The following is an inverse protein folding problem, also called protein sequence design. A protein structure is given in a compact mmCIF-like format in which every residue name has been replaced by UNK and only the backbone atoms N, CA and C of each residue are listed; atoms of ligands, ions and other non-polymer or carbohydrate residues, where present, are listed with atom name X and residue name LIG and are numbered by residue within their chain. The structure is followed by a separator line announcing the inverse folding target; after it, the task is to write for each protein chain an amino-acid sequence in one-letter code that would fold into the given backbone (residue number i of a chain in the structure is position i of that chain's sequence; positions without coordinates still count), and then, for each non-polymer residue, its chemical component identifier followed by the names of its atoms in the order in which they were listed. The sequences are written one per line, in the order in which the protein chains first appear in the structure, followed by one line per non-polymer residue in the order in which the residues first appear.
data_IF_963948855242
#
_entry.id   IF_963948855242
#
_cell.length_a   1.000
_cell.length_b   1.000
_cell.length_c   1.000
_cell.angle_alpha   90.00
_cell.angle_beta   90.00
_cell.angle_gamma   90.00
#
_symmetry.space_group_name_H-M   'P 1'
#
loop_
_entity.id
_entity.type
_entity.pdbx_description
1 polymer ?
#
# COMPACT_ATOMS: atom_id res chain seq x y z
N UNK A 1 -59.57 3.49 -1.10
CA UNK A 1 -58.80 4.02 -1.89
C UNK A 1 -58.59 5.69 -1.41
N UNK A 2 -59.81 6.42 -0.83
CA UNK A 2 -59.04 7.77 -0.10
C UNK A 2 -58.45 7.64 1.45
N UNK A 3 -58.65 6.66 1.82
CA UNK A 3 -57.71 6.77 3.42
C UNK A 3 -56.03 6.03 2.86
N UNK A 4 -55.83 5.24 1.66
CA UNK A 4 -54.51 4.80 1.71
C UNK A 4 -53.64 6.23 0.80
N UNK A 5 -54.52 7.17 -0.31
CA UNK A 5 -53.95 8.31 -0.24
C UNK A 5 -53.57 9.45 0.80
N UNK A 6 -54.13 9.31 1.83
CA UNK A 6 -53.74 9.92 3.09
C UNK A 6 -53.01 9.81 3.67
N UNK A 7 -52.39 8.16 3.93
CA UNK A 7 -51.23 7.70 4.46
C UNK A 7 -50.06 7.64 3.26
N UNK A 8 -50.25 7.82 2.37
CA UNK A 8 -48.59 7.91 1.43
C UNK A 8 -48.70 9.25 1.48
N UNK A 9 -49.25 10.46 1.07
CA UNK A 9 -48.76 11.68 1.59
C UNK A 9 -48.75 12.50 2.43
N UNK A 10 -48.89 11.66 4.03
CA UNK A 10 -48.49 11.75 4.98
C UNK A 10 -46.86 10.92 5.51
N UNK A 11 -47.00 9.76 4.89
CA UNK A 11 -45.24 9.42 5.11
C UNK A 11 -44.55 10.21 3.78
N UNK A 12 -44.71 10.97 3.01
CA UNK A 12 -43.75 11.22 2.05
C UNK A 12 -43.79 12.94 2.77
N UNK A 13 -44.69 13.48 3.46
CA UNK A 13 -44.71 14.92 3.96
C UNK A 13 -43.58 14.86 5.71
N UNK A 14 -43.98 13.25 5.91
CA UNK A 14 -42.50 12.85 7.09
C UNK A 14 -41.15 12.99 6.49
N UNK A 15 -41.01 12.24 5.33
CA UNK A 15 -39.29 11.89 5.04
C UNK A 15 -39.10 13.20 4.14
N UNK A 16 -40.02 13.98 3.61
CA UNK A 16 -39.47 15.57 3.19
C UNK A 16 -39.19 16.09 4.30
N UNK A 17 -39.60 16.16 5.55
CA UNK A 17 -39.29 17.38 7.00
C UNK A 17 -37.95 16.62 7.54
N UNK A 18 -37.92 15.07 7.12
CA UNK A 18 -36.66 14.85 7.99
C UNK A 18 -35.65 15.17 6.87
N UNK A 19 -35.36 15.16 5.80
CA UNK A 19 -34.61 15.43 4.73
C UNK A 19 -34.07 17.14 5.03
N UNK A 20 -35.02 17.63 5.17
CA UNK A 20 -34.76 19.24 5.23
C UNK A 20 -33.77 19.25 7.02
N UNK A 21 -34.34 18.43 8.10
CA UNK A 21 -33.69 18.84 8.76
C UNK A 21 -32.78 18.17 9.09
N UNK A 22 -32.17 17.27 8.30
CA UNK A 22 -30.55 17.03 7.98
C UNK A 22 -30.12 18.20 7.48
N UNK A 23 -30.47 18.83 6.45
CA UNK A 23 -29.80 20.12 5.58
C UNK A 23 -29.63 20.72 6.61
N UNK A 24 -30.33 20.82 7.33
CA UNK A 24 -29.49 22.50 8.71
C UNK A 24 -28.47 21.66 9.40
N UNK A 25 -28.07 20.70 9.97
CA UNK A 25 -27.11 20.11 10.76
C UNK A 25 -25.88 21.30 10.51
N UNK A 26 -25.45 21.83 10.84
CA UNK A 26 -24.05 22.72 10.99
C UNK A 26 -23.18 21.68 10.95
N UNK A 27 -22.22 22.24 9.57
CA UNK A 27 -21.29 20.83 9.63
C UNK A 27 -20.35 21.04 10.61
N UNK A 28 -19.95 19.81 11.13
CA UNK A 28 -18.71 19.62 12.26
C UNK A 28 -17.94 20.46 12.20
N UNK A 29 -17.37 21.82 12.84
CA UNK A 29 -16.24 22.85 13.08
C UNK A 29 -15.29 21.44 13.17
N UNK A 30 -14.43 21.11 12.59
CA UNK A 30 -13.43 20.89 12.51
C UNK A 30 -12.45 21.96 13.55
N UNK A 31 -12.03 21.04 14.94
CA UNK A 31 -11.93 22.18 15.79
C UNK A 31 -10.38 22.66 14.80
N UNK A 32 -10.36 24.51 15.01
CA UNK A 32 -9.19 25.03 14.62
C UNK A 32 -8.03 24.45 15.42
N UNK A 33 -6.99 23.99 14.53
CA UNK A 33 -5.30 23.63 15.12
C UNK A 33 -4.95 24.80 16.17
N UNK A 34 -5.36 24.59 17.45
CA UNK A 34 -4.87 25.88 18.54
C UNK A 34 -3.17 25.06 18.53
N UNK A 35 -2.53 25.74 17.62
CA UNK A 35 -0.89 26.02 17.42
C UNK A 35 -0.57 27.30 18.59
N UNK A 36 -1.23 26.40 20.21
CA UNK A 36 0.19 27.61 21.08
C UNK A 36 0.88 26.94 20.82
N UNK A 37 1.62 27.65 20.08
CA UNK A 37 3.38 28.09 20.21
C UNK A 37 3.69 28.33 21.73
N UNK A 38 4.31 27.84 22.43
CA UNK A 38 4.56 27.87 24.21
C UNK A 38 5.85 29.09 23.86
N UNK A 39 5.29 29.52 24.55
CA UNK A 39 6.33 31.07 24.80
C UNK A 39 7.58 30.39 25.10
N UNK A 40 8.63 30.35 24.01
CA UNK A 40 9.85 29.34 24.42
C UNK A 40 10.61 30.51 25.60
N UNK A 41 10.46 30.06 26.38
CA UNK A 41 11.68 30.83 27.63
C UNK A 41 13.01 30.67 27.31
N UNK A 42 13.33 31.58 26.65
CA UNK A 42 14.93 31.71 26.68
C UNK A 42 15.85 31.40 27.80
N UNK A 43 15.88 30.32 28.67
CA UNK A 43 16.58 30.10 29.08
C UNK A 43 18.34 30.15 29.34
N UNK A 44 18.76 31.55 30.04
CA UNK A 44 19.58 32.22 29.99
C UNK A 44 20.78 30.37 30.65
N UNK A 45 21.78 31.28 29.16
CA UNK A 45 22.95 30.05 29.27
C UNK A 45 23.42 29.48 30.95
N UNK A 46 23.62 28.20 30.78
CA UNK A 46 23.78 27.67 32.01
C UNK A 46 25.65 27.88 31.64
N UNK A 47 26.54 28.50 32.81
CA UNK A 47 27.68 28.44 32.93
C UNK A 47 28.20 26.90 32.45
N UNK A 48 29.39 26.92 31.43
CA UNK A 48 30.42 26.05 30.61
C UNK A 48 30.56 25.14 31.55
N UNK A 49 29.81 23.82 31.71
CA UNK A 49 30.30 23.00 32.52
C UNK A 49 31.48 22.12 31.61
N UNK A 50 32.83 21.57 31.90
CA UNK A 50 33.63 21.75 32.07
C UNK A 50 33.39 20.19 30.59
N UNK A 51 33.75 19.95 29.74
CA UNK A 51 33.11 18.39 29.38
C UNK A 51 34.38 17.29 29.80
N UNK A 52 33.05 16.74 30.56
CA UNK A 52 33.00 15.25 31.45
C UNK A 52 35.07 14.54 30.22
N UNK A 53 35.93 13.89 30.86
CA UNK A 53 36.73 13.65 30.00
C UNK A 53 36.60 12.22 29.14
N UNK A 54 36.93 12.20 28.35
CA UNK A 54 36.60 11.38 27.04
C UNK A 54 36.70 10.07 28.02
N UNK A 55 35.18 9.47 27.49
CA UNK A 55 35.45 7.51 28.01
C UNK A 55 36.64 7.37 27.53
N UNK A 56 37.02 6.29 27.68
CA UNK A 56 38.30 5.73 26.48
C UNK A 56 37.58 4.81 25.94
N UNK A 57 37.16 5.22 24.28
CA UNK A 57 36.84 4.22 23.50
C UNK A 57 37.55 2.75 23.57
N UNK A 58 36.59 2.07 24.02
CA UNK A 58 36.88 0.73 23.89
C UNK A 58 36.56 0.47 22.11
N UNK A 59 37.99 -0.04 22.16
CA UNK A 59 38.39 -0.46 20.61
C UNK A 59 37.14 -1.69 20.21
N UNK A 60 36.35 -1.49 19.79
CA UNK A 60 34.91 -1.86 19.11
C UNK A 60 35.83 -3.58 19.02
N UNK A 61 35.12 -4.82 19.95
CA UNK A 61 35.57 -5.79 19.92
C UNK A 61 34.93 -6.38 18.59
N UNK A 62 35.48 -6.53 17.58
CA UNK A 62 35.30 -7.32 16.04
C UNK A 62 34.57 -8.95 16.68
N UNK A 63 32.89 -8.38 16.27
CA UNK A 63 32.20 -9.81 16.46
C UNK A 63 32.39 -10.58 15.51
N UNK A 64 32.86 -11.99 15.78
CA UNK A 64 33.26 -12.80 14.85
C UNK A 64 32.01 -13.00 14.39
N UNK A 65 32.71 -12.72 12.78
CA UNK A 65 31.84 -13.08 11.01
C UNK A 65 31.37 -14.17 11.14
N UNK A 66 29.83 -14.02 11.76
CA UNK A 66 29.21 -15.43 11.53
C UNK A 66 28.64 -15.41 10.09
N UNK A 67 29.53 -16.39 8.99
CA UNK A 67 29.09 -16.89 7.73
C UNK A 67 27.75 -17.44 7.81
N UNK A 68 26.91 -17.02 7.61
CA UNK A 68 25.73 -17.56 7.34
C UNK A 68 26.29 -19.21 6.69
N UNK A 69 25.16 -19.78 7.32
CA UNK A 69 25.35 -21.59 6.59
C UNK A 69 25.04 -21.77 4.92
N UNK A 70 25.87 -22.00 4.35
CA UNK A 70 26.16 -22.00 2.61
C UNK A 70 24.80 -22.79 2.45
N UNK A 71 23.78 -22.04 1.77
CA UNK A 71 22.29 -22.88 1.48
C UNK A 71 22.88 -24.10 0.46
N UNK A 72 21.99 -24.46 0.01
CA UNK A 72 22.31 -25.56 -1.21
C UNK A 72 22.46 -25.17 -2.70
N UNK A 73 23.60 -25.38 -3.38
CA UNK A 73 24.06 -25.18 -4.16
C UNK A 73 22.92 -25.31 -5.67
N UNK A 74 22.16 -24.28 -5.99
CA UNK A 74 21.12 -24.56 -7.18
C UNK A 74 21.61 -24.38 -8.44
N UNK A 75 21.70 -25.92 -9.01
CA UNK A 75 22.01 -26.10 -9.86
C UNK A 75 21.50 -26.20 -11.44
N UNK A 76 20.18 -26.41 -10.83
CA UNK A 76 19.02 -26.54 -11.79
C UNK A 76 17.60 -26.13 -10.98
N UNK A 77 16.78 -25.87 -11.79
CA UNK A 77 15.27 -26.15 -11.10
C UNK A 77 14.83 -26.89 -10.42
N UNK A 78 15.42 -27.94 -10.60
CA UNK A 78 15.08 -29.60 -9.82
C UNK A 78 15.66 -29.88 -8.47
N UNK A 79 17.16 -28.90 -8.65
CA UNK A 79 17.59 -28.79 -6.97
C UNK A 79 17.07 -28.03 -6.51
N UNK A 80 16.42 -26.46 -7.18
CA UNK A 80 15.61 -25.83 -6.28
C UNK A 80 14.29 -26.41 -5.79
N UNK A 81 13.50 -27.07 -6.44
CA UNK A 81 12.71 -27.45 -6.46
C UNK A 81 12.57 -28.43 -5.14
N UNK A 82 13.80 -29.62 -5.58
CA UNK A 82 13.93 -30.58 -4.16
C UNK A 82 14.23 -29.74 -3.06
N UNK A 83 15.00 -28.97 -2.85
CA UNK A 83 15.49 -27.66 -1.51
C UNK A 83 14.23 -27.49 -1.00
N UNK A 84 13.53 -26.43 -1.82
CA UNK A 84 12.02 -26.17 -1.53
C UNK A 84 11.19 -27.38 -1.05
N UNK A 85 11.13 -28.18 -1.43
CA UNK A 85 10.33 -29.60 -0.66
C UNK A 85 10.72 -30.33 0.58
N UNK A 86 11.87 -29.70 0.61
CA UNK A 86 12.62 -30.18 1.97
C UNK A 86 11.99 -29.24 2.50
N UNK A 87 11.88 -27.91 2.63
CA UNK A 87 11.47 -27.02 3.48
C UNK A 87 10.00 -26.81 3.67
N UNK A 88 9.18 -27.88 3.06
CA UNK A 88 7.62 -28.39 2.70
C UNK A 88 7.21 -27.51 1.38
N UNK A 89 7.20 -27.34 0.84
CA UNK A 89 6.69 -26.15 -0.38
C UNK A 89 5.24 -26.36 -0.15
N UNK A 90 4.42 -27.05 -0.18
CA UNK A 90 2.82 -27.72 -0.33
C UNK A 90 2.76 -26.24 0.54
N UNK A 91 3.21 -26.22 1.83
CA UNK A 91 2.82 -25.21 3.39
C UNK A 91 2.94 -24.11 2.78
N UNK A 92 4.39 -23.72 2.03
CA UNK A 92 4.99 -22.84 1.99
C UNK A 92 3.92 -21.79 0.61
N UNK A 93 3.80 -22.77 -0.01
CA UNK A 93 2.47 -22.66 -1.41
C UNK A 93 1.28 -22.02 -0.73
N UNK A 94 0.36 -22.67 0.11
CA UNK A 94 -0.89 -22.25 1.23
C UNK A 94 -0.63 -21.04 1.79
N UNK A 95 0.47 -21.37 2.51
CA UNK A 95 0.66 -19.92 3.46
C UNK A 95 0.55 -18.71 2.66
N UNK A 96 1.99 -18.85 1.46
CA UNK A 96 1.84 -17.61 0.44
C UNK A 96 0.47 -16.83 0.02
N UNK A 97 -0.25 -17.90 -0.21
CA UNK A 97 -2.02 -17.87 -0.70
C UNK A 97 -2.74 -17.20 0.35
N UNK A 98 -2.92 -17.36 1.44
CA UNK A 98 -3.42 -16.73 2.67
C UNK A 98 -3.08 -15.66 2.86
N UNK A 99 -1.46 -15.24 2.85
CA UNK A 99 -0.88 -14.10 3.19
C UNK A 99 -1.57 -13.03 1.79
N UNK A 100 -0.92 -13.69 0.73
CA UNK A 100 -1.06 -12.80 -0.38
C UNK A 100 -2.76 -12.24 -0.43
N UNK A 101 -3.77 -13.19 -0.26
CA UNK A 101 -5.20 -13.21 -0.02
C UNK A 101 -5.53 -11.45 1.48
N UNK A 102 -4.78 -12.10 2.13
CA UNK A 102 -5.22 -11.14 3.34
C UNK A 102 -4.87 -9.99 2.97
N UNK A 103 -3.45 -9.54 2.02
CA UNK A 103 -3.66 -7.96 1.21
C UNK A 103 -3.96 -7.41 0.16
N UNK A 104 -4.82 -8.54 -0.19
CA UNK A 104 -5.71 -8.04 -1.48
C UNK A 104 -5.49 -8.65 -2.95
N UNK A 105 -4.23 -9.12 -2.74
CA UNK A 105 -3.15 -9.74 -3.73
C UNK A 105 -4.68 -10.71 -5.12
N UNK A 106 -4.49 -10.68 -6.39
CA UNK A 106 -5.00 -11.99 -7.06
C UNK A 106 -4.09 -13.06 -7.18
N UNK A 107 -5.05 -14.22 -7.17
CA UNK A 107 -4.08 -15.39 -7.31
C UNK A 107 -3.92 -15.72 -8.65
N UNK A 108 -2.49 -16.38 -9.12
CA UNK A 108 -2.09 -16.19 -10.75
C UNK A 108 -2.54 -18.08 -11.11
N UNK A 109 -2.96 -18.39 -11.92
CA UNK A 109 -3.10 -19.47 -12.82
C UNK A 109 -1.38 -19.90 -13.37
N UNK A 110 -1.66 -21.40 -13.33
CA UNK A 110 -0.33 -21.88 -14.52
C UNK A 110 0.28 -20.96 -15.72
N UNK A 111 -0.89 -20.32 -15.99
CA UNK A 111 -0.56 -19.45 -17.36
C UNK A 111 -0.33 -18.10 -16.96
N UNK A 112 0.00 -17.76 -15.92
CA UNK A 112 0.32 -16.29 -14.92
C UNK A 112 -1.48 -15.32 -15.43
N UNK A 113 -2.72 -16.30 -15.35
CA UNK A 113 -3.46 -15.05 -15.65
C UNK A 113 -4.16 -15.10 -14.30
N UNK A 114 -4.52 -13.64 -14.12
CA UNK A 114 -4.84 -13.23 -12.57
C UNK A 114 -6.87 -14.15 -12.47
N UNK A 115 -6.35 -14.38 -10.81
CA UNK A 115 -8.06 -15.25 -11.22
C UNK A 115 -8.41 -15.04 -9.54
N UNK A 116 -9.45 -14.71 -9.00
CA UNK A 116 -9.88 -14.41 -7.63
C UNK A 116 -10.81 -15.65 -7.09
N UNK A 117 -10.19 -16.25 -5.97
CA UNK A 117 -10.44 -17.39 -5.59
C UNK A 117 -12.14 -17.24 -5.18
N UNK A 118 -12.93 -16.29 -5.59
CA UNK A 118 -14.25 -15.62 -4.86
C UNK A 118 -15.28 -15.54 -6.28
N UNK A 119 -16.08 -15.54 -6.09
CA UNK A 119 -17.51 -15.54 -7.26
C UNK A 119 -17.41 -14.36 -8.11
N UNK A 120 -16.98 -13.19 -7.63
CA UNK A 120 -16.47 -11.57 -8.32
C UNK A 120 -17.04 -11.66 -9.65
N UNK A 121 -16.06 -12.49 -10.33
CA UNK A 121 -15.98 -12.74 -11.35
C UNK A 121 -17.11 -12.79 -12.43
N UNK A 122 -18.17 -12.99 -11.64
CA UNK A 122 -19.46 -13.24 -11.56
C UNK A 122 -20.33 -12.35 -11.77
N UNK A 123 -20.00 -11.45 -10.96
CA UNK A 123 -20.73 -9.99 -10.16
C UNK A 123 -20.58 -9.17 -11.54
N UNK A 124 -22.15 -8.68 -11.68
CA UNK A 124 -21.80 -6.98 -12.28
C UNK A 124 -21.71 -5.94 -11.64
N UNK A 125 -20.82 -4.82 -11.99
CA UNK A 125 -20.71 -3.97 -11.58
C UNK A 125 -21.42 -3.28 -10.25
N UNK A 126 -22.81 -3.28 -10.63
CA UNK A 126 -23.87 -2.59 -9.53
C UNK A 126 -24.14 -3.51 -8.47
N UNK A 127 -23.85 -4.61 -8.35
CA UNK A 127 -23.22 -5.83 -7.29
C UNK A 127 -22.11 -5.76 -6.85
N UNK A 128 -21.12 -5.14 -7.32
CA UNK A 128 -19.76 -5.44 -6.64
C UNK A 128 -19.56 -3.79 -6.22
N UNK A 129 -20.46 -2.73 -6.76
CA UNK A 129 -20.56 -1.26 -5.96
C UNK A 129 -21.40 -1.53 -4.86
N UNK A 130 -22.59 -2.56 -4.81
CA UNK A 130 -23.19 -2.32 -3.59
C UNK A 130 -22.47 -2.87 -2.27
N UNK A 131 -21.32 -4.52 -2.60
CA UNK A 131 -20.16 -5.02 -1.91
C UNK A 131 -19.50 -3.90 -1.72
N UNK A 132 -19.26 -3.30 -2.39
CA UNK A 132 -18.13 -2.09 -1.96
C UNK A 132 -18.40 -0.75 -0.84
N UNK A 133 -19.66 -0.76 -1.27
CA UNK A 133 -20.04 0.30 -0.01
C UNK A 133 -20.44 -0.07 0.73
N UNK A 134 -20.51 -1.44 1.29
CA UNK A 134 -20.84 -2.12 2.20
C UNK A 134 -18.92 -2.56 2.80
N UNK A 135 -18.28 -2.46 2.39
CA UNK A 135 -16.51 -2.61 2.99
C UNK A 135 -16.23 -3.92 2.32
N UNK A 136 -16.81 -4.48 1.45
CA UNK A 136 -16.06 -5.60 0.83
C UNK A 136 -15.18 -4.82 -0.13
N UNK A 137 -13.56 -5.00 0.42
CA UNK A 137 -12.29 -4.82 0.14
C UNK A 137 -12.57 -5.39 -1.54
N UNK A 138 -12.42 -6.97 -1.72
CA UNK A 138 -12.31 -7.40 -3.21
C UNK A 138 -13.14 -7.03 -4.12
N UNK A 139 -14.52 -6.55 -3.56
CA UNK A 139 -15.30 -5.91 -4.51
C UNK A 139 -14.88 -4.39 -5.30
N UNK A 140 -14.50 -3.84 -4.01
CA UNK A 140 -14.03 -2.58 -4.13
C UNK A 140 -12.88 -2.48 -5.03
N UNK A 141 -11.51 -3.09 -4.98
CA UNK A 141 -10.43 -3.17 -6.36
C UNK A 141 -10.97 -4.39 -7.40
N UNK A 142 -11.52 -4.98 -7.09
CA UNK A 142 -12.31 -5.20 -8.55
C UNK A 142 -12.99 -4.56 -9.37
N UNK A 143 -13.66 -4.17 -8.81
CA UNK A 143 -14.57 -3.23 -9.33
C UNK A 143 -13.32 -1.59 -9.89
N UNK A 144 -12.76 -1.26 -9.12
CA UNK A 144 -11.82 -0.22 -9.22
C UNK A 144 -11.25 -0.60 -10.61
N UNK A 145 -10.44 -1.65 -10.76
CA UNK A 145 -9.75 -2.32 -11.68
C UNK A 145 -10.94 -2.48 -12.91
N UNK A 146 -11.98 -2.62 -12.94
CA UNK A 146 -13.11 -2.72 -14.22
C UNK A 146 -13.18 -1.58 -15.24
N UNK A 147 -12.92 -0.65 -14.40
CA UNK A 147 -13.52 0.94 -14.30
C UNK A 147 -12.24 2.14 -14.25
N UNK A 148 -11.15 1.68 -14.29
CA UNK A 148 -9.55 2.29 -14.01
C UNK A 148 -9.60 3.05 -15.77
N UNK A 149 -9.93 2.54 -16.62
CA UNK A 149 -9.72 2.33 -17.76
C UNK A 149 -10.73 3.67 -18.66
N UNK A 150 -12.30 3.49 -18.28
CA UNK A 150 -13.10 4.21 -18.63
C UNK A 150 -13.78 5.51 -17.34
N UNK A 151 -12.95 5.10 -16.38
CA UNK A 151 -13.30 6.34 -15.23
C UNK A 151 -12.36 6.19 -14.10
N UNK A 152 -11.11 6.41 -14.34
CA UNK A 152 -9.88 6.51 -13.74
C UNK A 152 -9.99 7.24 -11.99
N UNK A 153 -10.63 8.23 -12.00
CA UNK A 153 -10.88 9.19 -10.97
C UNK A 153 -12.16 8.08 -9.63
N UNK A 154 -13.02 7.92 -10.17
CA UNK A 154 -13.86 6.83 -9.91
C UNK A 154 -13.01 5.58 -9.12
N UNK A 155 -11.99 5.09 -10.31
CA UNK A 155 -11.28 4.09 -9.83
C UNK A 155 -10.30 4.16 -8.76
N UNK A 156 -9.55 5.15 -8.61
CA UNK A 156 -8.55 5.55 -7.42
C UNK A 156 -9.54 5.87 -6.15
N UNK A 157 -10.65 6.27 -6.22
CA UNK A 157 -11.69 6.42 -4.60
C UNK A 157 -11.94 4.70 -4.61
N UNK A 158 -12.05 4.17 -5.14
CA UNK A 158 -12.78 2.39 -4.93
C UNK A 158 -11.16 1.97 -4.61
N UNK A 159 -10.31 2.13 -4.76
CA UNK A 159 -9.01 1.83 -4.38
C UNK A 159 -8.41 2.26 -3.61
N UNK A 160 -8.82 3.56 -2.53
CA UNK A 160 -8.77 4.16 -1.67
C UNK A 160 -9.09 3.22 -0.24
N UNK A 161 -10.97 3.07 -1.21
CA UNK A 161 -12.25 2.52 -0.50
C UNK A 161 -11.09 0.86 0.45
N UNK A 162 -10.54 -0.18 -0.81
CA UNK A 162 -10.07 -1.21 -0.27
C UNK A 162 -8.63 -1.06 -0.10
N UNK A 163 -7.51 0.24 -0.15
CA UNK A 163 -6.55 0.10 0.71
C UNK A 163 -6.40 0.52 2.18
N UNK A 164 -7.72 1.56 2.50
CA UNK A 164 -7.91 1.65 4.11
C UNK A 164 -8.60 0.60 4.63
N UNK A 165 -9.01 -0.54 3.87
CA UNK A 165 -9.16 -2.02 4.70
C UNK A 165 -8.11 -2.84 4.47
N UNK A 166 -7.31 -2.64 4.00
CA UNK A 166 -6.02 -3.36 4.14
C UNK A 166 -5.40 -4.02 2.79
N UNK A 167 -6.37 -3.60 1.83
CA UNK A 167 -5.65 -4.07 0.58
C UNK A 167 -4.22 -3.07 -0.05
N UNK A 168 -3.41 -3.78 0.07
CA UNK A 168 -2.02 -3.38 -0.35
C UNK A 168 -1.69 -3.43 -1.98
N UNK A 169 -2.57 -4.64 -2.35
CA UNK A 169 -2.76 -4.42 -4.16
C UNK A 169 -3.09 -3.22 -4.16
N UNK A 170 -4.34 -2.95 -4.03
CA UNK A 170 -4.98 -1.56 -4.36
C UNK A 170 -3.94 -0.62 -4.13
N UNK A 171 -2.89 -0.42 -3.27
CA UNK A 171 -2.44 0.99 -3.31
C UNK A 171 -1.32 0.71 -4.17
N UNK A 172 -0.58 -0.42 -4.43
CA UNK A 172 0.25 -0.44 -5.51
C UNK A 172 -0.75 -0.01 -6.97
N UNK A 173 -2.05 -0.42 -7.40
CA UNK A 173 -2.39 -0.23 -8.40
C UNK A 173 -2.98 1.55 -8.34
N UNK A 174 -3.12 2.13 -7.48
CA UNK A 174 -3.55 3.56 -6.92
C UNK A 174 -2.00 4.22 -7.51
N UNK A 175 -0.62 3.36 -7.64
CA UNK A 175 0.73 4.02 -7.56
C UNK A 175 0.92 3.60 -9.29
N UNK A 176 0.29 2.50 -9.72
CA UNK A 176 0.35 1.48 -11.22
C UNK A 176 -0.44 3.07 -11.79
N UNK A 177 -1.57 3.29 -11.51
CA UNK A 177 -2.42 4.35 -12.19
C UNK A 177 -2.07 5.68 -12.56
N UNK A 178 -1.84 6.51 -11.14
CA UNK A 178 -0.72 7.35 -11.59
C UNK A 178 0.49 7.81 -11.98
N UNK A 179 1.41 6.78 -12.12
CA UNK A 179 1.80 5.80 -13.38
C UNK A 179 1.77 6.23 -14.51
N UNK A 180 0.76 5.66 -14.88
CA UNK A 180 -0.16 5.57 -16.01
C UNK A 180 -0.58 7.09 -16.72
N UNK A 181 -1.36 7.79 -15.69
CA UNK A 181 -1.47 9.42 -15.58
C UNK A 181 -0.48 10.22 -15.97
N UNK A 182 0.73 9.85 -15.11
CA UNK A 182 2.25 10.88 -15.23
C UNK A 182 2.69 10.59 -16.96
N UNK A 183 1.95 9.74 -17.54
CA UNK A 183 3.01 9.32 -19.00
C UNK A 183 2.29 10.34 -19.90
N UNK A 184 3.30 10.71 -20.72
CA UNK A 184 2.50 11.99 -21.90
C UNK A 184 2.61 11.58 -23.14
N UNK A 185 2.96 10.70 -23.30
CA UNK A 185 2.34 9.16 -24.19
C UNK A 185 0.70 9.79 -24.40
N UNK A 186 0.22 10.78 -25.39
CA UNK A 186 -1.26 10.47 -25.58
C UNK A 186 -1.71 9.13 -26.38
N UNK A 187 -1.12 7.98 -26.29
CA UNK A 187 -1.00 6.51 -26.01
C UNK A 187 -1.73 5.98 -24.95
N UNK A 188 -1.47 6.70 -23.84
CA UNK A 188 -1.89 6.03 -23.02
C UNK A 188 -3.71 5.43 -23.06
N UNK A 189 -3.67 3.72 -23.22
CA UNK A 189 -4.80 3.47 -23.49
C UNK A 189 -5.85 3.55 -22.76
N UNK A 190 -5.59 4.82 -22.15
CA UNK A 190 -7.94 5.06 -21.85
C UNK A 190 -8.48 5.00 -23.38
N UNK A 191 -9.85 4.49 -23.00
CA UNK A 191 -10.52 4.13 -24.38
C UNK A 191 -11.06 5.78 -24.74
N UNK A 192 -10.89 5.92 -26.00
CA UNK A 192 -11.30 6.88 -26.06
C UNK A 192 -12.53 7.95 -25.79
N UNK A 193 -13.02 7.43 -24.89
CA UNK A 193 -13.89 8.46 -24.18
C UNK A 193 -13.57 9.63 -23.86
N UNK A 194 -13.87 11.28 -24.58
CA UNK A 194 -13.78 12.54 -24.14
C UNK A 194 -13.41 12.45 -22.40
N UNK A 195 -14.33 11.81 -21.53
CA UNK A 195 -14.58 12.13 -20.47
C UNK A 195 -13.68 11.59 -19.35
N UNK A 196 -12.91 10.48 -20.09
CA UNK A 196 -12.39 9.54 -19.21
C UNK A 196 -10.69 10.67 -19.50
N UNK A 197 -10.61 10.87 -20.65
CA UNK A 197 -9.36 11.76 -21.35
C UNK A 197 -9.77 13.03 -20.04
N UNK A 198 -10.91 14.25 -20.07
CA UNK A 198 -10.59 15.20 -19.25
C UNK A 198 -10.30 14.90 -18.08
N UNK A 199 -10.74 13.94 -17.23
CA UNK A 199 -10.32 13.12 -15.93
C UNK A 199 -9.18 13.23 -15.82
N UNK A 200 -7.73 12.25 -16.65
CA UNK A 200 -6.73 12.49 -16.78
C UNK A 200 -6.18 13.80 -16.81
N UNK A 201 -6.65 14.65 -17.46
CA UNK A 201 -5.79 16.15 -17.89
C UNK A 201 -5.86 16.79 -16.39
N UNK A 202 -7.38 16.58 -15.89
CA UNK A 202 -8.03 17.52 -14.15
C UNK A 202 -6.38 16.56 -13.58
N UNK A 203 -6.61 15.43 -13.46
CA UNK A 203 -5.47 14.81 -12.49
C UNK A 203 -3.99 15.12 -13.12
N UNK A 204 -3.76 15.75 -14.20
CA UNK A 204 -2.26 16.16 -14.48
C UNK A 204 -2.19 17.23 -14.04
N UNK A 205 -2.80 18.23 -13.78
CA UNK A 205 -3.36 19.95 -13.51
C UNK A 205 -3.54 19.89 -12.19
N UNK A 206 -3.47 18.52 -11.35
CA UNK A 206 -3.41 18.59 -10.16
C UNK A 206 -2.17 19.39 -9.06
N UNK A 207 -2.34 19.79 -8.38
CA UNK A 207 -1.09 20.21 -7.62
C UNK A 207 -0.40 19.77 -7.27
N UNK A 208 -0.25 18.30 -6.73
CA UNK A 208 0.85 17.14 -6.83
C UNK A 208 0.87 16.67 -8.31
N UNK A 209 2.16 16.20 -8.68
CA UNK A 209 2.60 15.97 -9.55
C UNK A 209 2.21 13.95 -9.33
N UNK A 210 1.43 13.63 -10.75
CA UNK A 210 0.70 12.48 -11.08
C UNK A 210 2.18 10.95 -10.62
N UNK A 211 3.31 11.49 -10.92
CA UNK A 211 4.83 10.82 -10.56
C UNK A 211 5.18 10.80 -9.30
N UNK A 212 5.11 11.78 -8.68
CA UNK A 212 4.99 12.20 -6.88
C UNK A 212 4.07 11.25 -6.50
N UNK A 213 3.10 11.56 -6.67
CA UNK A 213 1.53 10.45 -6.26
C UNK A 213 1.66 9.13 -6.36
N UNK A 214 2.48 8.59 -7.23
CA UNK A 214 2.66 7.14 -7.99
C UNK A 214 3.99 7.13 -6.93
N UNK A 215 4.89 6.98 -6.99
CA UNK A 215 6.11 6.90 -6.06
C UNK A 215 5.85 6.88 -4.38
N UNK A 216 4.62 8.06 -3.91
CA UNK A 216 4.01 8.09 -2.85
C UNK A 216 3.41 6.58 -1.98
N UNK A 217 2.68 6.40 -3.30
CA UNK A 217 1.30 5.57 -2.84
C UNK A 217 1.84 3.88 -3.07
N UNK A 218 3.09 3.77 -4.22
CA UNK A 218 4.23 2.59 -3.76
C UNK A 218 4.55 2.75 -2.54
N UNK A 219 5.57 3.63 -2.00
CA UNK A 219 6.24 3.90 -0.50
C UNK A 219 4.89 3.51 0.67
N UNK A 220 3.45 3.65 0.56
CA UNK A 220 2.78 3.43 1.28
C UNK A 220 2.43 1.66 1.01
N UNK A 221 2.66 1.33 -0.18
CA UNK A 221 2.36 -0.45 -0.15
C UNK A 221 3.80 -0.91 0.54
N UNK A 222 4.56 -0.84 0.76
CA UNK A 222 5.73 -0.97 1.45
C UNK A 222 5.27 -1.05 2.70
N UNK A 223 4.71 0.51 3.51
CA UNK A 223 5.31 0.56 4.44
C UNK A 223 4.13 -0.32 5.38
N UNK A 224 2.84 -0.41 4.20
CA UNK A 224 1.72 -1.05 4.91
C UNK A 224 1.77 -2.64 4.58
N UNK A 225 3.13 -3.41 4.56
CA UNK A 225 3.64 -5.08 4.38
C UNK A 225 3.59 -5.33 2.71
N UNK A 226 4.00 -4.66 1.60
CA UNK A 226 3.94 -5.11 0.43
C UNK A 226 4.95 -5.95 0.30
N UNK A 227 4.73 -7.51 -0.32
CA UNK A 227 6.12 -7.80 -0.88
C UNK A 227 7.10 -7.25 -1.69
N UNK A 228 8.64 -6.91 -1.12
CA UNK A 228 9.44 -6.46 -2.27
C UNK A 228 8.98 -6.94 -3.68
N UNK A 229 9.01 -7.92 -3.89
CA UNK A 229 9.15 -8.10 -5.53
C UNK A 229 8.02 -7.63 -6.01
N UNK A 230 6.80 -7.09 -5.65
CA UNK A 230 5.19 -7.04 -6.48
C UNK A 230 5.62 -5.51 -6.08
N UNK A 231 5.97 -4.73 -5.14
CA UNK A 231 5.86 -3.10 -5.30
C UNK A 231 7.40 -2.71 -5.73
N UNK A 232 8.41 -3.51 -5.93
CA UNK A 232 9.35 -2.86 -6.12
C UNK A 232 9.62 -2.54 -7.69
N UNK A 233 9.23 -3.68 -8.71
CA UNK A 233 9.15 -3.86 -10.15
C UNK A 233 8.80 -2.13 -11.15
N UNK A 234 8.24 -1.48 -10.17
CA UNK A 234 7.62 -0.04 -10.70
C UNK A 234 8.42 1.24 -9.98
N UNK A 235 8.84 0.96 -8.82
CA UNK A 235 9.55 1.69 -7.79
C UNK A 235 10.84 2.22 -8.65
N UNK A 236 11.74 1.72 -9.02
CA UNK A 236 12.95 1.88 -9.56
C UNK A 236 12.78 2.74 -10.94
N UNK A 237 12.00 2.29 -11.89
CA UNK A 237 11.43 3.03 -12.93
C UNK A 237 11.15 4.05 -12.61
N UNK A 238 9.70 4.41 -11.72
CA UNK A 238 9.44 5.40 -11.60
C UNK A 238 10.36 6.10 -10.89
N UNK A 239 11.19 6.18 -9.72
CA UNK A 239 12.18 7.08 -9.29
C UNK A 239 13.49 7.49 -10.40
N UNK A 240 13.25 6.46 -11.65
CA UNK A 240 14.83 7.12 -12.64
C UNK A 240 14.28 7.77 -13.27
N UNK A 241 12.75 8.39 -13.13
CA UNK A 241 12.32 9.55 -13.57
C UNK A 241 12.11 10.73 -12.77
N UNK A 242 12.49 10.65 -11.76
CA UNK A 242 11.69 11.86 -10.41
C UNK A 242 13.16 12.46 -10.17
N UNK A 243 13.47 13.81 -9.78
CA UNK A 243 14.32 14.60 -9.44
C UNK A 243 14.43 14.43 -7.86
N UNK A 244 15.41 14.98 -6.89
CA UNK A 244 15.54 14.19 -5.70
C UNK A 244 14.72 14.94 -4.95
N UNK A 245 14.20 16.85 -5.41
CA UNK A 245 13.10 17.43 -4.74
C UNK A 245 12.02 16.67 -4.87
N UNK A 246 11.34 15.85 -6.12
CA UNK A 246 10.56 15.03 -5.96
C UNK A 246 10.32 13.62 -5.53
N UNK A 247 11.20 13.42 -4.99
CA UNK A 247 11.60 12.27 -4.03
C UNK A 247 11.34 12.30 -3.11
N UNK A 248 11.97 13.35 -2.57
CA UNK A 248 11.65 13.91 -1.03
C UNK A 248 10.46 14.22 -0.65
N UNK A 249 9.65 15.14 -1.78
CA UNK A 249 8.17 15.28 -1.77
C UNK A 249 7.11 14.22 -1.81
N UNK A 250 7.55 13.44 -2.57
CA UNK A 250 6.76 12.12 -2.35
C UNK A 250 6.36 10.79 -1.07
N UNK A 251 8.40 10.90 -0.31
CA UNK A 251 8.24 10.71 0.99
C UNK A 251 7.22 11.51 1.57
N UNK A 252 7.73 12.65 1.92
CA UNK A 252 6.32 13.50 2.84
C UNK A 252 4.77 13.02 2.44
N UNK A 253 4.74 12.64 1.33
CA UNK A 253 3.55 12.86 1.04
C UNK A 253 3.35 11.18 1.20
N UNK A 254 4.02 10.70 0.84
CA UNK A 254 3.20 8.81 1.33
C UNK A 254 3.30 8.78 3.71
N UNK A 255 4.40 9.93 3.78
CA UNK A 255 3.88 9.47 5.36
C UNK A 255 2.27 9.84 5.97
N UNK A 256 2.15 11.41 4.95
CA UNK A 256 0.98 11.58 5.18
C UNK A 256 -0.07 10.68 4.79
N UNK A 257 0.01 9.92 3.76
CA UNK A 257 -1.12 9.23 3.42
C UNK A 257 -1.66 7.79 4.29
N UNK A 258 0.02 7.67 4.37
CA UNK A 258 -0.06 5.80 5.80
C UNK A 258 -0.74 6.78 7.05
N UNK A 259 -0.20 8.08 6.99
CA UNK A 259 -1.37 8.11 8.43
C UNK A 259 -2.76 8.62 8.24
N UNK A 260 -3.19 8.90 7.26
CA UNK A 260 -4.29 9.01 6.66
C UNK A 260 -5.44 7.61 6.79
N UNK A 261 -4.23 6.59 6.56
CA UNK A 261 -4.69 5.21 5.83
C UNK A 261 -5.15 4.59 6.90
N UNK A 262 -4.23 4.73 8.23
CA UNK A 262 -4.06 4.02 9.75
C UNK A 262 -5.63 4.39 10.60
N UNK A 263 -5.53 5.92 10.44
CA UNK A 263 -6.54 6.67 11.32
C UNK A 263 -7.88 6.21 10.73
N UNK A 264 -7.91 6.08 9.20
CA UNK A 264 -9.24 5.53 8.60
C UNK A 264 -9.37 4.02 9.02
N UNK A 265 -8.53 3.22 9.23
CA UNK A 265 -8.75 1.99 9.60
C UNK A 265 -9.18 1.79 11.06
N UNK A 266 -8.06 2.55 11.76
CA UNK A 266 -9.08 2.70 13.20
C UNK A 266 -10.24 3.15 13.62
N UNK A 267 -10.98 4.02 12.68
CA UNK A 267 -12.14 4.24 12.90
C UNK A 267 -13.19 3.44 12.29
N UNK A 268 -12.39 2.25 11.80
CA UNK A 268 -13.19 1.05 11.15
C UNK A 268 -13.31 0.26 11.94
N UNK A 269 -12.45 0.08 13.10
CA UNK A 269 -12.13 -0.74 14.46
C UNK A 269 -10.81 -2.21 13.39
N UNK A 270 -10.33 -1.72 12.67
CA UNK A 270 -9.71 -2.73 12.05
C UNK A 270 -8.00 -2.80 12.30
N UNK A 271 -7.64 -1.76 13.66
CA UNK A 271 -6.83 -1.48 13.91
C UNK A 271 -5.31 -1.33 12.68
N UNK A 272 -4.26 -1.58 13.18
CA UNK A 272 -2.79 -1.30 12.36
C UNK A 272 -2.90 -2.21 11.48
N UNK A 273 -1.90 -1.97 10.20
CA UNK A 273 -1.87 -2.41 8.78
C UNK A 273 -0.98 -4.03 9.64
N UNK A 274 -1.36 -5.39 9.01
CA UNK A 274 -0.58 -6.59 8.94
C UNK A 274 0.54 -6.58 8.07
N UNK A 275 1.86 -6.67 8.87
CA UNK A 275 3.01 -6.76 8.48
C UNK A 275 3.72 -7.59 8.77
N UNK A 276 3.23 -9.17 9.08
CA UNK A 276 3.65 -10.04 9.25
C UNK A 276 4.40 -10.21 7.54
N UNK A 277 5.71 -10.69 7.47
CA UNK A 277 6.12 -11.19 5.87
C UNK A 277 5.70 -12.45 5.76
N UNK A 278 5.57 -12.48 4.13
CA UNK A 278 5.01 -13.55 3.35
C UNK A 278 6.55 -15.02 3.85
N UNK A 279 5.75 -16.16 4.06
CA UNK A 279 6.74 -17.26 4.37
C UNK A 279 7.90 -17.33 3.74
N UNK A 280 8.20 -16.76 2.84
CA UNK A 280 9.66 -16.58 1.93
C UNK A 280 9.52 -15.49 1.23
N UNK A 281 10.87 -14.36 1.94
CA UNK A 281 11.34 -12.96 0.91
C UNK A 281 12.26 -13.38 0.87
N UNK A 282 12.20 -12.74 -1.09
CA UNK A 282 13.51 -12.54 -1.50
C UNK A 282 13.56 -10.82 -1.50
N UNK A 283 14.48 -10.18 -0.87
CA UNK A 283 14.75 -8.69 -1.23
C UNK A 283 16.27 -8.62 -1.39
N UNK A 284 16.06 -8.08 -2.59
CA UNK A 284 17.47 -7.29 -3.53
C UNK A 284 17.51 -5.95 -2.29
N UNK A 285 18.57 -5.84 -1.40
CA UNK A 285 18.53 -4.49 -0.70
C UNK A 285 19.09 -3.53 -1.52
N UNK A 286 19.46 -3.87 -2.90
CA UNK A 286 19.79 -2.45 -3.76
C UNK A 286 18.48 -1.83 -4.28
N UNK A 287 17.03 -2.51 -3.91
CA UNK A 287 16.19 -1.50 -4.47
C UNK A 287 15.11 -1.02 -3.18
N UNK A 288 15.63 -0.30 -2.61
CA UNK A 288 14.89 -0.05 -1.04
C UNK A 288 14.45 1.60 -1.57
N UNK A 289 12.89 2.03 -1.62
CA UNK A 289 12.79 2.94 -1.99
C UNK A 289 13.61 4.04 -0.67
N UNK A 290 14.29 5.23 -1.77
CA UNK A 290 15.04 6.31 -1.27
C UNK A 290 14.47 7.05 0.42
N UNK A 291 12.99 6.92 0.38
CA UNK A 291 12.36 7.30 1.77
C UNK A 291 12.46 6.75 3.01
N UNK A 292 13.80 6.20 2.94
CA UNK A 292 14.28 5.67 4.27
C UNK A 292 13.63 4.66 5.30
N UNK A 293 12.66 4.05 4.56
CA UNK A 293 11.99 2.88 4.78
C UNK A 293 12.76 1.78 4.24
N UNK A 294 13.51 0.91 5.69
CA UNK A 294 14.33 -0.08 5.02
C UNK A 294 12.98 -1.53 4.82
N UNK A 295 13.32 -2.34 4.29
CA UNK A 295 12.79 -3.58 4.22
C UNK A 295 12.19 -4.71 5.54
N UNK A 296 12.95 -4.10 6.45
CA UNK A 296 12.97 -4.37 7.83
C UNK A 296 12.62 -3.51 8.66
N UNK A 297 12.39 -2.09 7.94
CA UNK A 297 11.13 -1.35 9.10
C UNK A 297 9.65 -1.68 8.15
N UNK A 298 9.58 -2.32 7.02
CA UNK A 298 8.36 -2.65 6.10
C UNK A 298 7.58 -3.56 6.83
N UNK A 299 8.77 -4.66 7.05
CA UNK A 299 8.16 -6.36 7.51
C UNK A 299 8.68 -6.52 8.85
N UNK A 300 8.13 -7.42 9.27
CA UNK A 300 8.76 -7.87 10.43
C UNK A 300 9.80 -9.27 10.06
N UNK A 301 11.08 -9.44 9.99
CA UNK A 301 12.24 -10.44 9.56
C UNK A 301 12.60 -11.38 10.90
N UNK A 302 11.81 -10.92 12.32
CA UNK A 302 12.36 -11.56 13.37
C UNK A 302 12.09 -13.07 13.41
N UNK A 303 10.96 -13.02 12.94
CA UNK A 303 10.86 -14.65 12.86
C UNK A 303 10.98 -15.62 11.86
N UNK A 304 12.15 -14.96 11.16
CA UNK A 304 13.00 -15.50 9.25
C UNK A 304 14.45 -15.72 9.61
N UNK A 305 14.20 -16.74 8.99
CA UNK A 305 15.63 -17.35 8.73
C UNK A 305 16.39 -17.01 7.63
N UNK A 306 17.57 -15.93 7.69
CA UNK A 306 18.20 -16.19 6.10
C UNK A 306 18.94 -17.21 5.95
N UNK A 307 19.11 -17.19 4.67
CA UNK A 307 19.58 -18.32 3.86
C UNK A 307 20.25 -17.98 2.61
N UNK A 308 21.73 -17.87 2.21
CA UNK A 308 22.07 -17.52 1.00
C UNK A 308 22.05 -18.54 -0.19
N UNK A 309 21.60 -18.56 -1.13
CA UNK A 309 21.25 -18.50 -2.21
C UNK A 309 22.21 -18.40 -3.46
N UNK A 310 22.39 -19.17 -3.85
CA UNK A 310 23.76 -19.25 -4.67
C UNK A 310 23.22 -20.23 -6.59
N UNK A 311 22.94 -19.21 -7.38
CA UNK A 311 23.11 -19.34 -9.13
C UNK A 311 24.43 -19.20 -9.22
N UNK A 312 25.04 -19.97 -10.40
CA UNK A 312 26.83 -19.72 -10.62
C UNK A 312 27.29 -18.58 -9.48
N UNK A 313 27.55 -17.46 -10.51
CA UNK A 313 28.37 -16.38 -9.79
C UNK A 313 27.38 -15.87 -9.02
N UNK A 314 25.98 -15.78 -8.86
CA UNK A 314 24.85 -14.75 -8.22
C UNK A 314 24.46 -14.94 -6.40
N UNK A 315 24.72 -14.48 -6.08
CA UNK A 315 24.29 -14.58 -4.54
C UNK A 315 23.10 -13.86 -4.42
N UNK A 316 22.07 -14.74 -3.91
CA UNK A 316 20.65 -14.05 -3.41
C UNK A 316 20.49 -14.26 -1.96
N UNK A 317 20.09 -13.37 -1.00
CA UNK A 317 19.65 -13.57 0.13
C UNK A 317 17.94 -13.89 0.20
N UNK A 318 17.93 -15.47 0.97
CA UNK A 318 16.55 -15.28 1.45
C UNK A 318 15.90 -15.57 2.35
N UNK A 319 14.68 -15.28 3.02
CA UNK A 319 14.52 -15.30 4.38
C UNK A 319 13.23 -16.31 4.63
N UNK A 320 13.51 -16.98 4.87
CA UNK A 320 12.05 -18.23 5.42
C UNK A 320 11.71 -18.05 6.59
N UNK A 321 10.21 -18.06 6.88
CA UNK A 321 9.59 -17.48 7.95
C UNK A 321 8.84 -18.17 8.77
N UNK A 322 8.96 -18.91 9.64
CA UNK A 322 8.46 -19.91 10.37
C UNK A 322 6.82 -19.59 10.57
N UNK A 323 6.45 -18.70 10.38
CA UNK A 323 4.90 -18.22 11.50
C UNK A 323 3.96 -18.15 10.10
#
# INVERSE_FOLDING_TARGET
MKAWMLLVAAAVVVLVAAVVVLQEAPAPQLPEPVVAVPDIVVATDPEPIAPPPPEPVSEPVAEPAITPPIGPQLVDDKALMEALSEYGFDKLERRWRDWARARGYPMTDASGQMYYDQPYEQYDNLTLKGLADNGDMWAAQILANRIAKDNPAEALELFRTAAARGSVYAMNEISALYARISNDSRDVEFKSDDKALEQVFAMRDSPVDPLVSSYAWNVVGTMSGSEPMFGDMNAGQIEGRMSEEQVEEACTLAQGLYDELSAKRDSLGLGGFDRSPPPMVYADSSRQPRCGYDFATGMSLESCREMAIKSGDEEATVWLCDE
#
